data_IF_496222292850
#
_entry.id   IF_496222292850
#
_cell.length_a   1.000
_cell.length_b   1.000
_cell.length_c   1.000
_cell.angle_alpha   90.00
_cell.angle_beta   90.00
_cell.angle_gamma   90.00
#
_symmetry.space_group_name_H-M   'P 1'
#
loop_
_entity.id
_entity.type
_entity.pdbx_description
1 polymer ?
#
# COMPACT_ATOMS: atom_id res chain seq x y z
N UNK A 1 -21.41 17.75 4.43
CA UNK A 1 -20.94 16.93 6.01
C UNK A 1 -20.14 15.32 5.96
N UNK A 2 -19.22 14.84 6.14
CA UNK A 2 -18.93 13.78 6.19
C UNK A 2 -18.81 12.86 7.36
N UNK A 3 -19.74 11.93 7.38
CA UNK A 3 -19.76 11.23 8.58
C UNK A 3 -18.72 10.07 8.94
N UNK A 4 -17.98 10.62 10.25
CA UNK A 4 -17.26 9.74 10.00
C UNK A 4 -17.15 7.88 10.29
N UNK A 5 -16.99 7.04 9.25
CA UNK A 5 -17.17 5.78 8.75
C UNK A 5 -16.79 4.92 10.15
N UNK A 6 -17.88 4.17 10.19
CA UNK A 6 -18.17 3.21 11.38
C UNK A 6 -17.28 1.87 11.18
N UNK A 7 -16.29 1.22 11.11
CA UNK A 7 -15.59 0.37 10.83
C UNK A 7 -15.70 -0.87 12.26
N UNK A 8 -16.17 -2.05 11.76
CA UNK A 8 -16.13 -3.09 12.72
C UNK A 8 -15.36 -4.09 12.52
N UNK A 9 -14.20 -4.54 13.44
CA UNK A 9 -13.32 -6.00 12.82
C UNK A 9 -13.81 -6.99 13.75
N UNK A 10 -14.91 -7.81 12.96
CA UNK A 10 -15.51 -9.36 13.38
C UNK A 10 -14.78 -10.42 12.79
N UNK A 11 -13.41 -10.70 13.37
CA UNK A 11 -12.51 -11.77 12.90
C UNK A 11 -11.83 -12.88 14.39
N UNK A 12 -12.43 -13.99 13.99
CA UNK A 12 -12.17 -15.08 14.74
C UNK A 12 -10.69 -15.77 14.54
N UNK A 13 -9.85 -15.59 13.41
CA UNK A 13 -8.71 -15.92 13.29
C UNK A 13 -7.49 -14.96 14.16
N UNK A 14 -7.12 -15.47 14.94
CA UNK A 14 -6.09 -14.26 16.14
C UNK A 14 -5.00 -14.22 15.14
N UNK A 15 -4.44 -15.20 13.97
CA UNK A 15 -3.32 -14.49 12.83
C UNK A 15 -3.76 -12.86 12.60
N UNK A 16 -5.43 -13.46 11.64
CA UNK A 16 -5.47 -12.75 10.53
C UNK A 16 -6.12 -10.89 11.52
N UNK A 17 -6.40 -11.22 12.70
CA UNK A 17 -7.07 -9.98 13.81
C UNK A 17 -5.60 -9.12 14.11
N UNK A 18 -4.22 -10.28 14.17
CA UNK A 18 -3.47 -9.40 14.29
C UNK A 18 -2.71 -8.83 13.27
N UNK A 19 -2.66 -9.24 12.57
CA UNK A 19 -2.42 -8.37 10.85
C UNK A 19 -3.64 -7.37 11.00
N UNK A 20 -4.58 -7.32 10.92
CA UNK A 20 -5.62 -6.39 10.53
C UNK A 20 -5.27 -5.10 11.81
N UNK A 21 -5.08 -5.34 13.21
CA UNK A 21 -4.99 -4.60 13.60
C UNK A 21 -3.44 -3.85 13.44
N UNK A 22 -2.71 -4.02 13.35
CA UNK A 22 -1.10 -3.93 12.92
C UNK A 22 -1.19 -2.52 11.75
N UNK A 23 -2.20 -3.56 10.98
CA UNK A 23 -2.52 -1.79 9.52
C UNK A 23 -3.40 -1.49 9.70
N UNK A 24 -4.68 -1.50 10.63
CA UNK A 24 -5.22 -0.16 11.01
C UNK A 24 -4.75 0.57 12.02
N UNK A 25 -3.58 0.30 13.02
CA UNK A 25 -2.92 1.42 13.35
C UNK A 25 -2.22 2.26 12.58
N UNK A 26 -1.56 1.38 11.90
CA UNK A 26 -0.54 2.02 10.83
C UNK A 26 -1.21 3.12 10.23
N UNK A 27 -2.81 3.25 9.45
CA UNK A 27 -3.39 3.75 8.80
C UNK A 27 -4.43 4.59 9.31
N UNK A 28 -4.32 4.62 10.99
CA UNK A 28 -5.23 5.26 12.19
C UNK A 28 -6.48 4.98 11.73
N UNK A 29 -6.86 3.80 10.97
CA UNK A 29 -8.48 3.68 11.35
C UNK A 29 -8.83 3.32 12.14
N UNK A 30 -10.03 4.10 12.58
CA UNK A 30 -10.51 3.92 13.90
C UNK A 30 -11.73 2.65 13.67
N UNK A 31 -11.52 1.51 14.41
CA UNK A 31 -12.66 0.61 14.14
C UNK A 31 -12.96 0.27 16.21
N UNK A 32 -14.12 -0.39 15.89
CA UNK A 32 -14.72 -1.13 16.99
C UNK A 32 -14.71 -3.05 17.00
N UNK A 33 -14.17 -3.23 17.72
CA UNK A 33 -15.22 -4.88 17.80
C UNK A 33 -16.13 -5.43 18.82
N UNK A 34 -16.92 -6.03 17.78
CA UNK A 34 -18.20 -6.17 18.75
C UNK A 34 -18.24 -7.12 19.72
N UNK A 35 -19.38 -6.89 21.06
CA UNK A 35 -19.35 -7.80 22.16
C UNK A 35 -20.44 -9.25 21.60
N UNK A 36 -21.19 -8.72 20.51
CA UNK A 36 -22.74 -9.98 20.26
C UNK A 36 -22.43 -9.17 18.66
N UNK A 37 -23.24 -10.38 18.18
CA UNK A 37 -23.75 -10.14 16.31
C UNK A 37 -24.71 -9.31 16.53
N UNK A 38 -25.26 -8.71 17.05
CA UNK A 38 -26.27 -7.96 17.21
C UNK A 38 -25.77 -6.17 17.33
N UNK A 39 -24.45 -6.08 17.66
CA UNK A 39 -23.82 -4.93 17.53
C UNK A 39 -23.45 -4.56 15.91
N UNK A 40 -23.27 -5.48 15.21
CA UNK A 40 -22.93 -5.14 14.06
C UNK A 40 -23.67 -4.19 13.12
N UNK A 41 -24.77 -4.25 13.35
CA UNK A 41 -25.89 -3.83 12.55
C UNK A 41 -25.43 -2.10 12.34
N UNK A 42 -25.02 -1.61 13.84
CA UNK A 42 -24.92 -0.08 13.71
C UNK A 42 -23.22 0.26 13.14
N UNK A 43 -22.97 -0.37 12.06
CA UNK A 43 -21.45 -0.23 11.48
C UNK A 43 -21.84 0.51 9.86
N UNK A 44 -20.97 0.70 8.94
CA UNK A 44 -21.03 1.03 7.90
C UNK A 44 -20.17 -0.13 7.37
N UNK A 45 -19.17 -0.93 7.58
CA UNK A 45 -18.75 -1.60 7.05
C UNK A 45 -18.09 -2.68 8.42
N UNK A 46 -18.11 -3.99 7.56
CA UNK A 46 -17.66 -5.03 9.02
C UNK A 46 -16.65 -5.93 8.31
N UNK A 47 -15.71 -5.82 8.97
CA UNK A 47 -14.70 -6.57 7.97
C UNK A 47 -14.49 -8.06 9.32
N UNK A 48 -14.94 -9.15 8.45
CA UNK A 48 -15.03 -10.20 8.85
C UNK A 48 -13.96 -11.76 8.25
N UNK A 49 -13.49 -12.42 9.11
CA UNK A 49 -13.14 -13.64 8.52
C UNK A 49 -14.03 -14.46 7.64
N UNK A 50 -13.95 -15.92 7.39
CA UNK A 50 -14.94 -16.89 7.00
C UNK A 50 -15.43 -17.46 7.71
N UNK A 51 -15.13 -17.55 8.86
CA UNK A 51 -16.11 -18.24 10.19
C UNK A 51 -17.25 -17.28 10.39
N UNK A 52 -16.44 -16.05 10.85
CA UNK A 52 -17.63 -14.92 11.33
C UNK A 52 -18.64 -14.87 9.79
N UNK A 53 -18.44 -14.73 8.93
CA UNK A 53 -18.90 -14.69 7.80
C UNK A 53 -20.15 -15.82 7.61
N UNK A 54 -19.82 -16.82 7.64
CA UNK A 54 -20.86 -17.88 7.56
C UNK A 54 -21.63 -17.65 8.95
N UNK A 55 -20.79 -17.30 10.08
CA UNK A 55 -22.30 -16.98 11.45
C UNK A 55 -23.49 -16.45 10.78
N UNK A 56 -22.54 -15.30 10.37
CA UNK A 56 -23.91 -13.66 10.01
C UNK A 56 -24.30 -14.49 8.92
N UNK A 57 -24.05 -14.99 8.08
CA UNK A 57 -24.99 -15.65 6.83
C UNK A 57 -25.95 -16.38 7.58
N UNK A 58 -25.98 -17.72 8.22
CA UNK A 58 -26.75 -18.50 8.83
C UNK A 58 -28.06 -17.55 10.11
N UNK A 59 -27.05 -16.47 10.67
CA UNK A 59 -28.00 -15.69 11.36
C UNK A 59 -28.88 -14.83 11.04
N UNK A 60 -29.09 -14.28 9.84
CA UNK A 60 -29.46 -12.86 9.10
C UNK A 60 -30.83 -13.58 8.75
N UNK A 61 -31.65 -13.17 9.46
CA UNK A 61 -33.33 -12.30 8.73
C UNK A 61 -32.91 -11.32 8.09
N UNK A 62 -32.57 -11.22 7.27
CA UNK A 62 -32.95 -10.42 5.67
C UNK A 62 -32.87 -8.89 6.33
N UNK A 63 -32.17 -7.95 6.51
CA UNK A 63 -31.57 -6.77 6.62
C UNK A 63 -31.20 -5.61 5.20
N UNK A 64 -32.54 -5.10 4.53
CA UNK A 64 -32.42 -4.65 3.62
C UNK A 64 -31.64 -3.49 3.64
N UNK A 65 -30.79 -2.91 4.72
CA UNK A 65 -29.87 -1.83 5.29
C UNK A 65 -28.89 -2.41 5.78
N UNK A 66 -28.12 -3.00 5.76
CA UNK A 66 -26.83 -3.95 6.56
C UNK A 66 -26.13 -3.35 6.10
N UNK A 67 -24.90 -3.20 7.11
CA UNK A 67 -23.49 -2.59 7.16
C UNK A 67 -23.02 -3.34 5.76
N UNK A 68 -21.94 -3.47 4.99
CA UNK A 68 -20.97 -3.71 3.87
C UNK A 68 -20.21 -4.89 5.06
N UNK A 69 -20.95 -6.35 4.48
CA UNK A 69 -19.66 -7.53 5.05
C UNK A 69 -18.69 -7.21 4.04
N UNK A 70 -17.47 -7.02 4.68
CA UNK A 70 -16.29 -7.71 3.41
C UNK A 70 -15.44 -8.74 4.38
N UNK A 71 -15.34 -9.44 3.26
CA UNK A 71 -14.41 -10.91 3.60
C UNK A 71 -13.29 -10.81 3.19
N UNK A 72 -12.16 -11.33 4.67
CA UNK A 72 -10.81 -11.24 4.21
C UNK A 72 -10.87 -12.43 4.62
N UNK A 73 -9.11 -12.94 3.73
CA UNK A 73 -9.09 -14.40 3.91
C UNK A 73 -6.90 -14.00 3.75
N UNK A 74 -6.70 -13.14 3.41
CA UNK A 74 -5.23 -13.07 3.40
C UNK A 74 -4.61 -11.67 3.81
N UNK A 75 -4.19 -11.21 3.45
CA UNK A 75 -2.82 -9.71 3.82
C UNK A 75 -3.13 -8.80 2.54
N UNK A 76 -3.34 -9.29 2.09
CA UNK A 76 -3.40 -8.81 0.75
C UNK A 76 -4.83 -8.54 0.64
N UNK A 77 -5.98 -8.92 0.89
CA UNK A 77 -7.04 -8.57 1.10
C UNK A 77 -7.32 -7.63 2.16
N UNK A 78 -6.80 -7.36 3.49
CA UNK A 78 -6.77 -6.59 4.11
C UNK A 78 -5.86 -5.51 3.43
N UNK A 79 -4.68 -5.24 3.39
CA UNK A 79 -4.45 -4.21 2.18
C UNK A 79 -5.63 -3.53 1.45
N UNK A 80 -6.20 -4.26 0.81
CA UNK A 80 -6.67 -3.75 -0.35
C UNK A 80 -8.23 -3.33 0.19
N UNK A 81 -8.54 -3.72 1.42
CA UNK A 81 -9.95 -3.53 2.49
C UNK A 81 -9.82 -2.00 2.25
N UNK A 82 -8.39 -1.98 3.41
CA UNK A 82 -8.03 -0.90 4.48
C UNK A 82 -7.91 0.70 3.56
N UNK A 83 -7.26 0.12 2.11
CA UNK A 83 -6.61 0.96 1.30
C UNK A 83 -8.12 1.73 0.55
N UNK A 84 -9.30 0.97 0.28
CA UNK A 84 -10.20 1.39 0.21
C UNK A 84 -11.32 2.62 1.32
N UNK A 85 -10.95 2.20 2.28
CA UNK A 85 -11.60 2.51 3.13
C UNK A 85 -11.30 4.04 3.69
N UNK A 86 -9.64 3.98 3.78
CA UNK A 86 -9.21 5.37 3.44
C UNK A 86 -9.73 6.32 1.66
N UNK A 87 -9.81 5.75 0.73
CA UNK A 87 -9.79 6.48 -0.19
C UNK A 87 -11.60 6.63 -0.32
N UNK A 88 -12.18 6.54 0.79
CA UNK A 88 -13.97 7.18 0.92
C UNK A 88 -14.64 5.71 0.26
N UNK A 89 -14.23 4.69 0.06
CA UNK A 89 -14.96 3.36 -0.28
C UNK A 89 -15.11 3.18 -2.04
N UNK A 90 -14.09 4.21 -2.83
CA UNK A 90 -13.73 3.73 -4.01
C UNK A 90 -13.25 2.66 -4.54
N UNK A 91 -13.80 1.78 -4.92
CA UNK A 91 -13.77 0.40 -4.68
C UNK A 91 -12.58 -0.30 -6.18
N UNK A 92 -11.79 0.40 -6.40
CA UNK A 92 -10.29 0.36 -7.13
C UNK A 92 -9.44 1.37 -6.73
N UNK A 93 -8.34 1.51 -6.27
CA UNK A 93 -6.80 2.04 -6.36
C UNK A 93 -6.58 2.29 -7.75
N UNK A 94 -6.73 3.62 -7.83
CA UNK A 94 -6.50 4.33 -9.59
C UNK A 94 -5.00 4.57 -9.79
N UNK A 95 -4.39 5.15 -8.73
CA UNK A 95 -1.94 4.69 -9.08
C UNK A 95 -1.96 4.34 -7.99
N UNK A 96 -1.04 3.68 -8.21
CA UNK A 96 -0.06 3.28 -7.02
C UNK A 96 1.28 3.80 -7.79
N UNK A 97 2.77 4.48 -7.21
CA UNK A 97 3.32 5.35 -7.08
C UNK A 97 4.37 4.99 -6.13
N UNK A 98 5.29 4.08 -6.70
CA UNK A 98 6.92 3.53 -6.01
C UNK A 98 7.91 4.45 -6.23
N UNK A 99 8.56 5.16 -4.82
CA UNK A 99 9.82 6.04 -5.18
C UNK A 99 10.48 4.70 -4.25
N UNK A 100 12.25 4.41 -5.05
CA UNK A 100 13.01 3.97 -4.65
C UNK A 100 14.35 4.72 -4.55
N UNK A 101 15.03 4.55 -3.74
CA UNK A 101 16.30 5.52 -3.50
C UNK A 101 17.20 4.08 -3.28
N UNK A 102 18.30 4.18 -4.13
CA UNK A 102 19.32 3.23 -4.30
C UNK A 102 20.60 3.72 -3.72
N UNK A 103 20.75 3.19 -2.76
CA UNK A 103 22.21 3.21 -1.69
C UNK A 103 22.59 1.79 -1.41
N UNK A 104 23.43 2.11 -0.34
CA UNK A 104 23.87 0.86 0.37
C UNK A 104 22.46 0.24 0.85
N UNK A 105 21.71 0.55 0.43
CA UNK A 105 20.19 -0.25 1.20
C UNK A 105 19.40 0.25 0.02
N UNK A 106 18.14 -0.59 0.00
CA UNK A 106 16.80 0.02 -1.24
C UNK A 106 15.64 0.61 -0.15
N UNK A 107 15.69 1.90 -0.30
CA UNK A 107 14.90 2.32 0.46
C UNK A 107 13.96 2.69 -0.10
N UNK A 108 12.36 2.73 0.25
CA UNK A 108 11.12 2.99 -0.58
C UNK A 108 10.10 3.21 0.10
N UNK A 109 9.21 4.12 -0.61
CA UNK A 109 8.20 4.47 -0.20
C UNK A 109 6.74 4.05 -1.59
N UNK A 110 5.68 4.14 -1.10
CA UNK A 110 4.92 3.43 -1.76
C UNK A 110 3.52 4.60 -1.08
N UNK A 111 2.65 4.73 -2.48
CA UNK A 111 1.84 5.86 -2.36
C UNK A 111 0.74 5.05 -2.73
N UNK A 112 -0.12 4.75 -2.86
CA UNK A 112 -1.65 4.55 -3.54
C UNK A 112 -2.80 6.11 -3.50
N UNK A 113 -2.83 6.10 -4.56
CA UNK A 113 -4.04 7.54 -4.69
C UNK A 113 -3.66 8.53 -3.99
N UNK A 114 -2.63 9.06 -3.97
CA UNK A 114 -1.91 10.10 -2.98
C UNK A 114 -1.64 9.64 -1.25
N UNK A 115 -1.93 8.76 -0.97
CA UNK A 115 -1.89 8.24 0.60
C UNK A 115 -0.76 7.46 0.67
N UNK A 116 -0.08 7.51 1.45
CA UNK A 116 1.35 6.74 2.33
C UNK A 116 0.67 5.46 2.73
N UNK A 117 1.14 4.51 1.67
CA UNK A 117 0.68 2.72 2.44
C UNK A 117 1.07 2.42 2.61
N UNK A 118 2.70 2.71 2.46
CA UNK A 118 3.84 1.70 2.59
C UNK A 118 5.32 2.75 2.40
N UNK A 119 6.75 2.08 3.53
CA UNK A 119 7.40 2.60 3.87
C UNK A 119 8.40 1.34 4.18
N UNK A 120 10.08 1.64 3.53
CA UNK A 120 10.83 0.52 4.38
C UNK A 120 12.08 0.47 3.57
N UNK A 121 13.07 -0.05 4.13
CA UNK A 121 14.60 -0.23 4.11
C UNK A 121 14.52 -1.42 4.22
N UNK A 122 15.37 -2.12 2.61
CA UNK A 122 16.29 -3.79 2.65
C UNK A 122 16.98 -3.90 2.49
N UNK A 123 17.62 -4.86 2.36
CA UNK A 123 18.95 -4.95 1.75
C UNK A 123 18.87 -5.95 0.45
N UNK A 124 17.73 -6.73 0.80
CA UNK A 124 17.71 -7.64 -0.47
C UNK A 124 16.89 -7.01 -1.62
N UNK A 125 17.33 -7.37 -3.23
CA UNK A 125 16.52 -6.90 -4.01
C UNK A 125 14.96 -7.65 -3.96
N UNK A 126 15.48 -9.14 -3.65
CA UNK A 126 14.52 -10.05 -4.18
C UNK A 126 13.40 -9.74 -3.23
N UNK A 127 13.83 -9.52 -1.77
CA UNK A 127 12.33 -9.07 -0.50
C UNK A 127 11.76 -7.73 -1.20
N UNK A 128 12.45 -6.79 -1.75
CA UNK A 128 11.64 -5.69 -2.16
C UNK A 128 11.26 -5.92 -3.38
N UNK A 129 11.33 -6.86 -4.83
CA UNK A 129 10.61 -7.18 -5.67
C UNK A 129 9.20 -8.15 -5.31
N UNK A 130 9.53 -9.21 -3.89
CA UNK A 130 8.78 -9.54 -3.73
C UNK A 130 7.45 -8.89 -2.73
N UNK A 131 7.17 -7.45 -2.68
CA UNK A 131 6.96 -6.59 -1.87
C UNK A 131 5.97 -5.68 -2.95
N UNK A 132 6.93 -5.84 -4.22
CA UNK A 132 6.42 -5.06 -5.37
C UNK A 132 5.07 -5.76 -5.75
N UNK A 133 5.59 -7.20 -6.36
CA UNK A 133 4.81 -7.86 -6.87
C UNK A 133 3.24 -8.04 -6.16
N UNK A 134 3.71 -8.08 -4.80
CA UNK A 134 2.57 -8.24 -3.46
C UNK A 134 1.27 -7.01 -3.75
N UNK A 135 1.89 -6.11 -3.85
CA UNK A 135 1.17 -4.71 -3.59
C UNK A 135 0.81 -4.56 -4.89
N UNK A 136 0.99 -4.98 -5.98
CA UNK A 136 0.50 -5.22 -7.88
C UNK A 136 -0.89 -5.72 -7.61
N UNK A 137 -0.70 -6.98 -7.06
CA UNK A 137 -1.70 -8.14 -7.46
C UNK A 137 -2.73 -7.63 -5.98
N UNK A 138 -2.31 -7.39 -5.24
CA UNK A 138 -3.40 -6.77 -4.22
C UNK A 138 -4.35 -5.57 -4.41
N UNK A 139 -3.50 -5.14 -4.44
CA UNK A 139 -4.54 -3.38 -5.21
C UNK A 139 -4.95 -3.05 -6.39
N UNK A 140 -4.81 -4.10 -7.66
CA UNK A 140 -4.74 -3.75 -8.27
C UNK A 140 -4.96 -2.92 -9.40
N UNK A 141 -4.57 -1.98 -9.17
CA UNK A 141 -4.29 -0.33 -9.52
C UNK A 141 -4.23 -0.68 -11.22
N UNK A 142 -5.04 0.76 -11.41
CA UNK A 142 -4.98 1.00 -12.90
C UNK A 142 -4.09 1.58 -13.44
N UNK A 143 -3.22 2.02 -12.55
CA UNK A 143 -1.61 2.54 -13.32
C UNK A 143 -1.06 2.40 -12.36
N UNK A 144 0.31 1.56 -12.39
CA UNK A 144 1.16 1.54 -11.28
C UNK A 144 2.71 2.36 -12.11
N UNK A 145 3.33 3.18 -10.85
CA UNK A 145 4.36 3.55 -11.46
C UNK A 145 5.69 3.49 -10.39
N UNK A 146 6.90 3.07 -10.95
CA UNK A 146 7.98 3.04 -10.03
C UNK A 146 8.82 4.34 -10.59
N UNK A 147 9.40 4.94 -9.45
CA UNK A 147 10.50 5.87 -9.95
C UNK A 147 11.54 5.60 -8.80
N UNK A 148 13.00 5.15 -10.03
CA UNK A 148 14.11 5.21 -8.85
C UNK A 148 14.79 6.27 -9.15
N UNK A 149 15.98 6.49 -7.81
CA UNK A 149 17.01 7.65 -7.85
C UNK A 149 17.44 7.38 -8.72
N UNK A 150 18.65 7.82 -9.54
CA UNK A 150 19.74 8.12 -10.39
C UNK A 150 20.94 7.40 -9.31
N UNK A 151 21.30 6.51 -9.31
CA UNK A 151 22.85 6.15 -8.58
C UNK A 151 23.68 6.83 -8.76
N UNK A 152 24.55 7.12 -8.03
CA UNK A 152 25.94 7.44 -8.01
C UNK A 152 27.10 6.50 -8.12
N UNK A 153 26.96 5.15 -8.30
CA UNK A 153 27.76 4.38 -8.44
C UNK A 153 28.05 3.23 -10.11
N UNK A 154 28.95 2.54 -10.51
CA UNK A 154 28.75 1.45 -11.27
C UNK A 154 27.69 0.59 -10.68
N UNK A 155 28.10 -0.08 -9.45
CA UNK A 155 28.02 -1.52 -8.79
C UNK A 155 26.19 -1.14 -8.39
N UNK A 156 25.97 0.63 -8.12
CA UNK A 156 24.43 0.44 -7.91
C UNK A 156 23.60 0.49 -9.16
N UNK A 157 24.10 1.08 -10.60
CA UNK A 157 23.69 1.00 -11.59
C UNK A 157 23.05 -0.38 -12.18
N UNK A 158 24.05 -1.41 -11.87
CA UNK A 158 23.58 -3.06 -12.19
C UNK A 158 22.50 -3.13 -11.14
N UNK A 159 22.13 -2.90 -9.80
CA UNK A 159 21.18 -3.02 -8.97
C UNK A 159 20.05 -2.50 -9.87
N UNK A 160 19.91 -1.38 -10.24
CA UNK A 160 18.78 -0.32 -10.96
C UNK A 160 18.31 -1.19 -12.67
N UNK A 161 19.37 -1.85 -12.72
CA UNK A 161 19.23 -2.26 -14.31
C UNK A 161 18.07 -3.65 -13.97
N UNK A 162 18.60 -4.39 -13.12
CA UNK A 162 17.88 -5.43 -12.63
C UNK A 162 16.40 -5.15 -11.71
N UNK A 163 16.28 -4.03 -11.23
CA UNK A 163 15.33 -3.61 -10.92
C UNK A 163 14.45 -2.85 -11.47
N UNK A 164 14.68 -1.96 -12.86
CA UNK A 164 13.80 -1.78 -13.82
C UNK A 164 13.41 -3.01 -14.82
N UNK A 165 14.30 -4.04 -14.79
CA UNK A 165 13.53 -5.30 -15.74
C UNK A 165 12.50 -5.79 -15.11
N UNK A 166 12.84 -6.18 -13.77
CA UNK A 166 11.75 -6.97 -13.24
C UNK A 166 10.83 -6.06 -12.74
N UNK A 167 10.62 -4.65 -12.67
CA UNK A 167 9.45 -3.98 -12.65
C UNK A 167 8.68 -3.60 -13.46
N UNK A 168 8.96 -3.79 -14.61
CA UNK A 168 8.40 -3.81 -16.30
C UNK A 168 7.89 -4.99 -16.22
N UNK A 169 8.58 -6.18 -16.23
CA UNK A 169 7.58 -7.36 -15.84
C UNK A 169 6.56 -7.09 -15.20
N UNK A 170 6.41 -6.90 -14.01
CA UNK A 170 5.41 -6.92 -13.16
C UNK A 170 4.19 -5.76 -13.35
N UNK A 171 4.42 -5.53 -14.41
CA UNK A 171 3.40 -4.23 -15.06
C UNK A 171 3.39 -2.96 -14.36
N UNK A 172 4.37 -2.58 -14.28
CA UNK A 172 5.07 -0.84 -13.73
C UNK A 172 5.71 -0.12 -14.64
N UNK A 173 5.03 0.73 -14.74
CA UNK A 173 5.61 1.68 -15.57
C UNK A 173 6.83 2.36 -14.92
N UNK A 174 7.87 2.47 -15.41
CA UNK A 174 9.33 3.13 -14.78
C UNK A 174 9.66 4.11 -15.19
N UNK A 175 10.35 4.76 -14.36
CA UNK A 175 11.01 6.06 -14.22
C UNK A 175 12.46 6.25 -13.68
N UNK A 176 13.53 6.57 -14.03
CA UNK A 176 14.66 7.03 -13.53
C UNK A 176 14.42 8.60 -13.33
N UNK A 177 14.84 9.30 -11.74
CA UNK A 177 14.79 10.28 -11.68
C UNK A 177 16.33 11.03 -10.95
N UNK A 178 16.60 12.00 -11.49
CA UNK A 178 18.11 12.41 -11.55
C UNK A 178 17.75 13.93 -10.42
N UNK A 179 18.31 13.15 -8.94
CA UNK A 179 18.41 14.32 -7.47
C UNK A 179 19.25 15.40 -7.22
N UNK A 180 20.48 15.12 -8.71
CA UNK A 180 21.45 16.25 -8.57
C UNK A 180 21.43 17.68 -8.53
N UNK A 181 19.78 17.92 -8.69
CA UNK A 181 19.56 19.76 -9.07
C UNK A 181 18.09 19.73 -7.98
N UNK A 182 17.58 19.14 -6.88
CA UNK A 182 16.74 19.20 -6.07
C UNK A 182 17.64 20.02 -5.19
N UNK A 183 17.11 21.13 -4.69
CA UNK A 183 17.43 22.03 -3.00
C UNK A 183 16.28 20.79 -2.21
N UNK A 184 16.69 20.95 -1.15
CA UNK A 184 16.16 20.27 0.05
C UNK A 184 14.84 20.74 0.46
N UNK A 185 13.65 20.47 -0.49
CA UNK A 185 12.40 21.20 -0.35
C UNK A 185 11.63 20.30 0.74
N UNK A 186 10.87 20.94 1.61
CA UNK A 186 10.29 20.44 2.99
C UNK A 186 9.54 19.01 2.14
N UNK A 187 9.79 18.15 2.96
CA UNK A 187 9.10 16.94 2.42
C UNK A 187 7.54 17.59 2.32
N UNK A 188 6.41 16.96 0.92
CA UNK A 188 5.28 17.01 1.10
C UNK A 188 4.68 17.27 1.99
N UNK A 189 3.43 17.42 2.67
CA UNK A 189 1.89 16.86 3.63
C UNK A 189 1.79 15.73 2.50
N UNK A 190 2.02 14.37 3.31
CA UNK A 190 1.20 13.35 2.42
C UNK A 190 0.22 12.89 3.84
N UNK A 191 -1.12 12.27 3.11
CA UNK A 191 -1.45 11.83 4.22
C UNK A 191 -1.28 10.13 3.92
N UNK A 192 -2.07 9.55 5.09
CA UNK A 192 -1.42 8.10 5.15
C UNK A 192 -1.21 7.30 6.53
N UNK A 193 0.13 6.79 6.34
CA UNK A 193 1.09 5.96 7.84
C UNK A 193 1.02 7.09 8.95
N UNK A 194 0.47 6.69 9.70
CA UNK A 194 1.14 7.35 11.23
C UNK A 194 2.03 7.37 11.94
N UNK A 195 2.83 7.69 12.14
CA UNK A 195 4.32 7.46 12.91
C UNK A 195 5.48 7.07 12.08
N UNK A 196 5.40 7.77 10.87
CA UNK A 196 6.50 6.95 10.26
C UNK A 196 8.13 7.06 10.66
N UNK A 197 8.93 6.84 11.17
CA UNK A 197 10.14 6.69 11.45
C UNK A 197 10.91 7.36 10.03
N UNK A 198 10.74 8.70 9.75
CA UNK A 198 11.44 8.94 9.01
C UNK A 198 12.73 9.58 8.62
N UNK A 199 13.63 7.71 8.30
CA UNK A 199 15.49 8.67 8.34
C UNK A 199 15.53 9.30 6.67
N UNK A 200 16.73 9.60 6.44
CA UNK A 200 17.72 10.11 5.32
C UNK A 200 16.43 9.33 4.02
N UNK A 201 17.36 8.32 4.37
CA UNK A 201 16.85 7.04 3.07
C UNK A 201 14.91 6.96 2.71
N UNK A 202 14.88 6.95 3.94
CA UNK A 202 12.91 7.40 3.52
C UNK A 202 12.64 8.33 2.72
N UNK A 203 13.20 9.32 3.50
CA UNK A 203 12.59 10.48 3.21
C UNK A 203 13.12 10.77 1.52
N UNK A 204 14.09 10.76 1.17
CA UNK A 204 14.23 10.46 -0.12
C UNK A 204 13.50 9.66 -1.28
N UNK A 205 13.29 8.66 -0.71
CA UNK A 205 12.47 7.46 -1.50
C UNK A 205 11.03 8.09 -1.56
N UNK A 206 10.43 9.13 -0.37
CA UNK A 206 9.51 9.77 -0.74
C UNK A 206 9.72 11.05 -1.46
N UNK A 207 10.86 11.90 -1.61
CA UNK A 207 10.68 12.78 -2.35
C UNK A 207 11.12 11.98 -4.31
N UNK A 208 11.36 10.91 -4.43
CA UNK A 208 11.72 10.44 -5.74
C UNK A 208 10.24 10.11 -5.65
N UNK A 209 9.17 9.57 -5.06
CA UNK A 209 7.85 9.20 -5.55
C UNK A 209 7.37 10.36 -5.80
N UNK A 210 7.03 11.73 -5.33
CA UNK A 210 6.45 12.51 -5.31
C UNK A 210 7.22 13.66 -6.46
N UNK A 211 7.98 13.39 -6.91
CA UNK A 211 9.04 14.40 -7.91
C UNK A 211 8.35 14.19 -9.14
N UNK A 212 7.68 14.94 -9.97
CA UNK A 212 7.52 15.45 -10.86
C UNK A 212 8.22 14.87 -12.05
N UNK A 213 7.76 14.60 -13.56
CA UNK A 213 8.80 13.84 -14.77
C UNK A 213 9.39 12.86 -14.35
N UNK A 214 11.01 12.76 -14.75
CA UNK A 214 11.83 11.93 -14.94
C UNK A 214 12.14 11.03 -16.54
N UNK A 215 13.17 10.21 -16.72
CA UNK A 215 13.30 9.96 -17.97
C UNK A 215 12.84 8.28 -17.80
N UNK A 216 11.45 8.40 -19.02
CA UNK A 216 10.90 6.98 -18.76
C UNK A 216 11.55 6.23 -19.12
N UNK A 217 11.11 4.78 -18.90
CA UNK A 217 11.97 3.65 -19.51
C UNK A 217 10.88 2.51 -20.53
N UNK A 218 10.62 2.44 -21.58
CA UNK A 218 10.03 1.62 -22.22
C UNK A 218 10.25 0.22 -22.33
N UNK A 219 11.59 0.10 -22.84
CA UNK A 219 11.79 -1.16 -22.89
C UNK A 219 13.26 -1.65 -22.58
N UNK A 220 13.46 -2.22 -21.73
CA UNK A 220 14.98 -3.06 -21.08
C UNK A 220 15.04 -3.98 -22.37
N UNK A 221 15.64 -3.82 -23.34
CA UNK A 221 16.19 -4.79 -24.44
C UNK A 221 17.59 -5.60 -23.50
N UNK A 222 17.16 -6.91 -23.87
CA UNK A 222 18.21 -7.76 -23.63
C UNK A 222 20.00 -7.26 -23.46
N UNK A 223 20.09 -6.27 -22.64
CA UNK A 223 21.20 -5.84 -21.98
C UNK A 223 21.64 -6.65 -21.18
N UNK A 224 22.34 -8.32 -21.02
CA UNK A 224 23.08 -8.76 -20.80
C UNK A 224 24.33 -7.92 -20.23
#
# INVERSE_FOLDING_TARGET
MGGRLKVCAFIYNPRLFRKFKDIAEKFAIEYSVPNTMEDIENYDIVIVDEEAHQLIERSSKCVKKGPKIAVVSSEEDMISLISSIIAGNEENIRYLVVGVDLGSKIAYAVFADNLLISVGITLDLNDFLATLSKLRTALRPSRAVIKIGLPGSDELYQLLLKLLKAALRYGYEAYIIDESRTTARPLPRFRGLKNVRTTKDINAAVNIALKDGGIRIDCMSDLM
#
